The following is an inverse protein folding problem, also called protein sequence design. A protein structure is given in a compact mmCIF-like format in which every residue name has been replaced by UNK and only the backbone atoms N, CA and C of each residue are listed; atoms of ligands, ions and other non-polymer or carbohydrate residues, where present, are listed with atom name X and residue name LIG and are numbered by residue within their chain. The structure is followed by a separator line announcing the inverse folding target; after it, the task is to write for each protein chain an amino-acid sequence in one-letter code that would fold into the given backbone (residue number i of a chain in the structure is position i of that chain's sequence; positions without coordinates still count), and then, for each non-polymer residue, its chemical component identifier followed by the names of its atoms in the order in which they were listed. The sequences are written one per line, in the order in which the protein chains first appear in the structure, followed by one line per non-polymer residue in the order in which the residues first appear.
data_IF_972636710101
#
_entry.id   IF_972636710101
#
_cell.length_a   1.000
_cell.length_b   1.000
_cell.length_c   1.000
_cell.angle_alpha   90.00
_cell.angle_beta   90.00
_cell.angle_gamma   90.00
#
_symmetry.space_group_name_H-M   'P 1'
#
loop_
_entity.id
_entity.type
_entity.pdbx_description
1 polymer ?
#
# COMPACT_ATOMS: atom_id res chain seq x y z
N UNK A 1 -85.68 30.93 -12.02
CA UNK A 1 -85.89 32.02 -13.42
C UNK A 1 -86.90 31.84 -14.21
N UNK A 2 -87.56 32.67 -14.20
CA UNK A 2 -89.04 32.80 -14.87
C UNK A 2 -88.38 33.39 -16.52
N UNK A 3 -89.24 32.40 -17.44
CA UNK A 3 -88.77 32.55 -18.73
C UNK A 3 -89.64 34.16 -19.02
N UNK A 4 -89.32 34.82 -19.63
CA UNK A 4 -89.51 36.36 -20.49
C UNK A 4 -91.02 35.98 -20.78
N UNK A 5 -92.44 36.81 -20.72
CA UNK A 5 -93.70 36.40 -21.72
C UNK A 5 -93.14 36.85 -22.83
N UNK A 6 -93.17 35.78 -23.86
CA UNK A 6 -93.08 36.62 -25.38
C UNK A 6 -94.54 36.63 -25.92
N UNK A 7 -95.24 38.11 -26.07
CA UNK A 7 -96.59 38.05 -26.72
C UNK A 7 -96.45 38.16 -28.13
N UNK A 8 -95.52 37.94 -28.60
CA UNK A 8 -95.44 38.55 -30.27
C UNK A 8 -94.34 37.37 -30.68
N UNK A 9 -94.70 36.25 -31.93
CA UNK A 9 -94.15 35.82 -32.74
C UNK A 9 -92.48 36.11 -33.07
N UNK A 10 -93.04 37.05 -33.69
CA UNK A 10 -91.23 38.67 -33.71
C UNK A 10 -90.48 38.41 -32.21
N UNK A 11 -91.12 38.61 -31.43
CA UNK A 11 -89.79 38.62 -30.13
C UNK A 11 -89.37 37.50 -30.29
N UNK A 12 -89.97 35.91 -30.02
CA UNK A 12 -89.55 34.65 -30.21
C UNK A 12 -88.09 34.30 -31.36
N UNK A 13 -88.61 35.15 -32.51
CA UNK A 13 -87.83 35.12 -33.53
C UNK A 13 -86.64 35.98 -33.63
N UNK A 14 -86.49 37.02 -32.76
CA UNK A 14 -85.24 37.33 -32.26
C UNK A 14 -84.48 37.11 -31.17
N UNK A 15 -85.23 36.82 -30.53
CA UNK A 15 -85.05 35.80 -29.01
C UNK A 15 -84.14 34.50 -29.43
N UNK A 16 -84.19 33.33 -30.34
CA UNK A 16 -83.60 32.79 -31.30
C UNK A 16 -82.12 33.11 -32.11
N UNK A 17 -82.98 34.25 -32.49
CA UNK A 17 -81.54 35.08 -33.51
C UNK A 17 -80.02 35.52 -32.40
N UNK A 18 -80.79 36.31 -31.42
CA UNK A 18 -79.61 36.17 -30.17
C UNK A 18 -78.75 35.51 -29.46
N UNK A 19 -79.67 34.67 -29.58
CA UNK A 19 -79.54 33.14 -28.14
C UNK A 19 -78.62 32.37 -29.39
N UNK A 20 -78.76 32.72 -30.43
CA UNK A 20 -77.95 31.66 -31.78
C UNK A 20 -76.33 32.57 -32.23
N UNK A 21 -76.54 33.50 -32.18
CA UNK A 21 -75.52 34.81 -31.97
C UNK A 21 -74.35 34.55 -30.36
N UNK A 22 -75.23 34.88 -29.48
CA UNK A 22 -74.15 34.51 -28.63
C UNK A 22 -73.42 33.53 -27.96
N UNK A 23 -74.48 32.00 -28.54
CA UNK A 23 -73.48 30.58 -28.90
C UNK A 23 -72.66 30.32 -29.68
N UNK A 24 -72.68 31.69 -30.88
CA UNK A 24 -71.48 31.55 -31.54
C UNK A 24 -70.22 32.75 -31.24
N UNK A 25 -70.77 33.20 -30.64
CA UNK A 25 -69.22 33.94 -29.77
C UNK A 25 -68.74 32.73 -28.31
N UNK A 26 -69.60 32.32 -27.76
CA UNK A 26 -69.20 31.34 -27.38
C UNK A 26 -68.37 30.64 -28.01
N UNK A 27 -68.89 29.72 -28.67
CA UNK A 27 -68.26 29.10 -29.41
C UNK A 27 -66.68 29.23 -30.06
N UNK A 28 -66.56 30.64 -30.98
CA UNK A 28 -65.38 31.04 -30.57
C UNK A 28 -64.26 31.41 -29.81
N UNK A 29 -64.93 31.79 -28.53
CA UNK A 29 -63.98 32.18 -27.79
C UNK A 29 -63.40 30.62 -26.90
N UNK A 30 -64.73 29.79 -27.40
CA UNK A 30 -63.86 28.03 -26.75
C UNK A 30 -62.47 27.55 -27.55
N UNK A 31 -62.71 27.80 -29.21
CA UNK A 31 -61.70 27.40 -29.91
C UNK A 31 -60.27 28.44 -30.03
N UNK A 32 -60.52 29.32 -29.26
CA UNK A 32 -59.63 30.49 -28.30
C UNK A 32 -59.04 29.91 -27.60
N UNK A 33 -59.21 29.77 -26.86
CA UNK A 33 -58.99 28.88 -25.42
C UNK A 33 -58.33 27.70 -25.79
N UNK A 34 -58.99 26.65 -26.92
CA UNK A 34 -58.20 25.54 -26.87
C UNK A 34 -57.33 25.73 -27.66
N UNK A 35 -56.92 26.94 -28.47
CA UNK A 35 -55.92 27.16 -29.24
C UNK A 35 -54.81 27.63 -28.24
N UNK A 36 -55.31 28.06 -27.19
CA UNK A 36 -53.92 29.08 -26.54
C UNK A 36 -53.70 27.53 -25.28
N UNK A 37 -54.41 26.30 -24.83
CA UNK A 37 -54.26 25.56 -24.11
C UNK A 37 -53.09 24.56 -25.06
N UNK A 38 -53.54 24.18 -26.30
CA UNK A 38 -52.82 22.84 -27.23
C UNK A 38 -51.43 23.89 -27.10
N UNK A 39 -51.24 25.29 -27.67
CA UNK A 39 -49.96 25.74 -27.49
C UNK A 39 -48.87 25.55 -26.53
N UNK A 40 -49.35 26.17 -25.25
CA UNK A 40 -49.08 26.02 -24.17
C UNK A 40 -48.61 24.62 -23.64
N UNK A 41 -49.45 23.89 -23.85
CA UNK A 41 -48.70 22.26 -23.75
C UNK A 41 -47.92 21.79 -24.41
N UNK A 42 -48.03 22.53 -25.80
CA UNK A 42 -46.79 22.11 -26.53
C UNK A 42 -45.37 22.60 -26.10
N UNK A 43 -45.52 24.24 -25.90
CA UNK A 43 -44.23 24.41 -25.27
C UNK A 43 -43.48 24.08 -24.18
N UNK A 44 -44.69 23.60 -23.30
CA UNK A 44 -44.10 22.86 -22.12
C UNK A 44 -43.50 21.57 -22.71
N UNK A 45 -44.12 20.90 -23.27
CA UNK A 45 -43.69 19.63 -24.00
C UNK A 45 -42.51 19.42 -24.37
N UNK A 46 -42.15 20.88 -25.45
CA UNK A 46 -40.83 20.73 -26.40
C UNK A 46 -40.02 21.59 -24.72
N UNK A 47 -40.19 22.46 -24.33
CA UNK A 47 -39.03 22.62 -23.20
C UNK A 47 -38.46 21.53 -22.12
N UNK A 48 -40.00 20.31 -21.74
CA UNK A 48 -38.73 19.65 -20.76
C UNK A 48 -38.06 18.82 -22.04
N UNK A 49 -38.17 18.02 -23.39
CA UNK A 49 -37.88 17.14 -23.98
C UNK A 49 -36.09 17.82 -24.06
N UNK A 50 -36.69 19.41 -24.75
CA UNK A 50 -34.79 19.80 -24.98
C UNK A 50 -33.97 19.79 -23.20
N UNK A 51 -35.01 20.00 -22.06
CA UNK A 51 -33.90 20.16 -21.21
C UNK A 51 -33.22 18.75 -20.79
N UNK A 52 -34.22 17.69 -21.35
CA UNK A 52 -34.15 16.40 -20.94
C UNK A 52 -33.12 16.11 -22.04
N UNK A 53 -32.61 16.25 -23.13
CA UNK A 53 -31.69 15.96 -23.63
C UNK A 53 -30.80 16.56 -23.44
N UNK A 54 -30.41 17.88 -23.31
CA UNK A 54 -29.41 18.59 -22.88
C UNK A 54 -28.92 18.15 -21.33
N UNK A 55 -29.68 17.27 -20.57
CA UNK A 55 -29.42 16.45 -19.59
C UNK A 55 -28.63 15.34 -19.81
N UNK A 56 -29.23 14.70 -20.87
CA UNK A 56 -28.29 13.27 -21.30
C UNK A 56 -27.43 13.69 -22.11
N UNK A 57 -27.36 14.07 -22.76
CA UNK A 57 -26.21 14.74 -23.64
C UNK A 57 -25.16 15.81 -22.12
N UNK A 58 -25.31 15.73 -21.25
CA UNK A 58 -24.55 16.32 -20.71
C UNK A 58 -24.09 17.85 -20.69
N UNK A 59 -24.89 18.50 -21.46
CA UNK A 59 -24.77 20.11 -21.93
C UNK A 59 -25.10 21.44 -21.09
N UNK A 60 -26.46 20.35 -20.06
CA UNK A 60 -27.43 21.21 -19.12
C UNK A 60 -26.43 21.98 -18.24
N UNK A 61 -26.51 23.23 -17.86
CA UNK A 61 -25.40 24.15 -17.35
C UNK A 61 -24.95 23.85 -15.55
N UNK A 62 -26.52 23.36 -14.80
CA UNK A 62 -26.71 22.95 -13.73
C UNK A 62 -25.40 21.59 -13.62
N UNK A 63 -25.56 20.75 -14.72
CA UNK A 63 -25.36 19.49 -14.58
C UNK A 63 -23.51 20.03 -14.98
N UNK A 64 -23.57 20.33 -15.66
CA UNK A 64 -22.17 20.34 -16.25
C UNK A 64 -21.17 21.35 -14.79
N UNK A 65 -21.71 22.34 -13.97
CA UNK A 65 -21.52 22.82 -13.06
C UNK A 65 -20.94 21.67 -11.83
N UNK A 66 -21.94 21.10 -11.76
CA UNK A 66 -21.69 20.04 -10.49
C UNK A 66 -20.74 18.99 -11.30
N UNK A 67 -20.66 18.13 -12.38
CA UNK A 67 -19.51 17.79 -12.91
C UNK A 67 -18.11 18.13 -13.17
N UNK A 68 -18.19 19.29 -13.26
CA UNK A 68 -16.58 20.14 -12.64
C UNK A 68 -16.17 20.13 -11.67
N UNK A 69 -16.71 20.10 -10.59
CA UNK A 69 -16.97 20.57 -9.00
C UNK A 69 -16.47 18.99 -8.85
N UNK A 70 -17.34 17.98 -9.02
CA UNK A 70 -16.73 16.54 -8.71
C UNK A 70 -15.50 15.87 -9.49
N UNK A 71 -15.19 16.81 -10.79
CA UNK A 71 -13.80 16.37 -11.23
C UNK A 71 -12.50 17.11 -10.49
N UNK A 72 -12.87 18.57 -10.24
CA UNK A 72 -12.08 19.22 -9.50
C UNK A 72 -11.94 18.30 -7.78
N UNK A 73 -12.81 17.70 -7.26
CA UNK A 73 -12.81 17.21 -6.23
C UNK A 73 -11.83 16.18 -6.19
N UNK A 74 -12.08 15.25 -7.15
CA UNK A 74 -11.33 13.96 -7.55
C UNK A 74 -9.78 14.71 -7.73
N UNK A 75 -9.38 15.66 -8.58
CA UNK A 75 -8.20 15.80 -8.92
C UNK A 75 -7.55 16.18 -7.57
N UNK A 76 -8.37 16.60 -6.07
CA UNK A 76 -7.50 17.43 -4.99
C UNK A 76 -7.31 16.01 -4.24
N UNK A 77 -8.47 14.76 -4.52
CA UNK A 77 -7.88 13.85 -3.63
C UNK A 77 -7.07 13.06 -3.87
N UNK A 78 -7.04 12.60 -5.58
CA UNK A 78 -5.02 11.69 -5.96
C UNK A 78 -4.31 12.72 -5.70
N UNK A 79 -4.38 14.55 -5.77
CA UNK A 79 -3.02 15.03 -5.09
C UNK A 79 -2.70 14.21 -3.73
N UNK A 80 -3.48 14.41 -3.05
CA UNK A 80 -3.72 14.05 -2.00
C UNK A 80 -2.33 12.55 -1.21
N UNK A 81 -3.48 11.54 -2.39
CA UNK A 81 -3.15 10.15 -2.27
C UNK A 81 -1.90 9.97 -2.59
N UNK A 82 -1.21 10.91 -3.69
CA UNK A 82 0.04 10.91 -4.49
C UNK A 82 0.97 11.47 -3.30
N UNK A 83 0.67 12.53 -2.40
CA UNK A 83 1.35 13.30 -1.72
C UNK A 83 2.15 11.99 -0.29
N UNK A 84 0.82 11.66 0.03
CA UNK A 84 0.45 10.74 1.49
C UNK A 84 1.65 9.34 1.04
N UNK A 85 1.36 8.82 -0.29
CA UNK A 85 2.68 7.64 -0.97
C UNK A 85 3.89 8.11 -0.59
N UNK A 86 4.30 9.67 -1.43
CA UNK A 86 5.45 10.14 -1.40
C UNK A 86 6.60 9.86 0.13
N UNK A 87 5.26 10.52 0.84
CA UNK A 87 5.86 10.67 1.96
C UNK A 87 6.09 9.01 3.07
N UNK A 88 5.21 7.95 3.04
CA UNK A 88 5.30 6.32 3.04
C UNK A 88 6.41 5.91 2.51
N UNK A 89 6.83 6.15 1.12
CA UNK A 89 7.74 5.70 1.02
C UNK A 89 9.53 6.14 1.19
N UNK A 90 9.33 7.84 1.80
CA UNK A 90 10.41 8.76 2.44
C UNK A 90 10.60 7.84 3.75
N UNK A 91 9.23 8.12 4.38
CA UNK A 91 9.33 7.14 5.49
C UNK A 91 10.12 5.67 6.16
N UNK A 92 9.55 4.84 4.82
CA UNK A 92 10.17 3.13 4.75
C UNK A 92 11.71 3.46 4.60
N UNK A 93 12.25 4.23 3.59
CA UNK A 93 13.56 3.94 2.91
C UNK A 93 14.48 4.89 4.36
N UNK A 94 14.09 5.54 4.62
CA UNK A 94 14.74 6.22 6.50
C UNK A 94 14.87 5.41 7.42
N UNK A 95 13.54 4.22 7.56
CA UNK A 95 13.91 3.02 8.75
C UNK A 95 14.77 2.02 8.04
N UNK A 96 14.61 1.85 6.69
CA UNK A 96 15.22 0.89 6.10
C UNK A 96 16.98 1.27 6.72
N UNK A 97 17.42 2.17 6.23
CA UNK A 97 18.37 3.37 6.25
C UNK A 97 18.93 3.02 7.84
N UNK A 98 18.07 3.13 9.17
CA UNK A 98 18.56 3.02 10.05
C UNK A 98 18.64 2.10 10.68
N UNK A 99 18.06 0.65 10.24
CA UNK A 99 18.00 -0.66 10.42
C UNK A 99 18.65 -1.51 9.84
N UNK A 100 19.36 -0.58 8.54
CA UNK A 100 20.90 -1.38 7.76
C UNK A 100 21.94 -0.95 8.60
N UNK A 101 22.10 0.58 9.07
CA UNK A 101 23.15 1.23 10.14
C UNK A 101 23.33 0.75 11.08
N UNK A 102 22.04 0.17 12.05
CA UNK A 102 22.59 -1.05 13.44
C UNK A 102 22.81 -2.44 13.50
N UNK A 103 22.59 -2.47 12.14
CA UNK A 103 23.19 -4.11 11.59
C UNK A 103 24.53 -4.08 11.01
N UNK A 104 25.15 -3.22 10.70
CA UNK A 104 26.32 -3.14 10.20
C UNK A 104 27.11 -2.64 11.57
N UNK A 105 26.54 -1.77 12.33
CA UNK A 105 27.15 -1.29 13.43
C UNK A 105 27.28 -2.97 14.73
N UNK A 106 26.44 -3.47 14.75
CA UNK A 106 26.45 -4.91 15.15
C UNK A 106 27.53 -5.73 14.45
N UNK A 107 27.59 -5.94 13.58
CA UNK A 107 28.12 -6.90 13.03
C UNK A 107 29.70 -6.30 13.48
N UNK A 108 30.22 -4.81 12.71
CA UNK A 108 31.18 -4.61 13.36
C UNK A 108 32.26 -4.76 14.61
N UNK A 109 31.05 -4.86 15.67
CA UNK A 109 31.64 -4.75 16.85
C UNK A 109 31.49 -6.27 16.93
N UNK A 110 30.46 -7.24 16.54
CA UNK A 110 30.74 -9.02 16.48
C UNK A 110 31.94 -9.55 15.93
N UNK A 111 32.24 -8.96 14.98
CA UNK A 111 33.81 -8.97 14.77
C UNK A 111 35.02 -8.75 15.73
N UNK A 112 34.66 -7.47 15.76
CA UNK A 112 35.95 -7.01 17.13
C UNK A 112 36.01 -7.67 18.16
N UNK A 113 34.55 -8.18 18.64
CA UNK A 113 34.65 -8.88 19.91
C UNK A 113 35.18 -10.71 19.47
N UNK A 114 34.93 -11.09 17.95
CA UNK A 114 35.50 -11.93 17.76
C UNK A 114 37.76 -12.03 18.11
N UNK A 115 37.52 -10.78 16.97
CA UNK A 115 38.69 -11.03 17.29
C UNK A 115 39.74 -10.59 18.16
N UNK A 116 39.22 -9.75 19.36
CA UNK A 116 39.58 -10.29 20.53
C UNK A 116 40.05 -11.39 21.29
N UNK A 117 38.77 -12.26 21.24
CA UNK A 117 38.65 -13.80 21.74
C UNK A 117 40.19 -14.57 21.00
N UNK A 118 39.90 -14.07 19.98
CA UNK A 118 41.39 -14.81 19.06
C UNK A 118 42.58 -14.51 19.96
N UNK A 119 42.36 -13.10 19.82
CA UNK A 119 44.02 -13.19 20.82
C UNK A 119 44.18 -13.06 21.69
N UNK A 120 43.17 -13.39 22.94
CA UNK A 120 43.02 -13.55 24.09
C UNK A 120 43.37 -15.37 24.19
N UNK A 121 43.08 -16.05 23.27
CA UNK A 121 43.36 -17.03 23.00
C UNK A 121 44.89 -17.56 22.63
N UNK A 122 45.51 -16.92 22.01
CA UNK A 122 47.00 -16.58 21.70
C UNK A 122 47.94 -16.16 22.53
N UNK A 123 47.15 -15.47 23.51
CA UNK A 123 47.85 -14.67 24.49
C UNK A 123 48.23 -16.13 25.62
N UNK A 124 46.89 -16.38 25.89
CA UNK A 124 47.03 -17.57 27.01
C UNK A 124 47.94 -19.09 26.32
N UNK A 125 47.71 -18.96 24.83
CA UNK A 125 48.78 -20.24 24.66
C UNK A 125 50.22 -19.61 24.18
N UNK A 126 50.83 -17.92 24.07
CA UNK A 126 52.10 -17.74 24.32
C UNK A 126 52.03 -17.75 25.71
N UNK A 127 51.08 -17.70 26.80
CA UNK A 127 52.08 -17.99 28.33
C UNK A 127 51.98 -19.68 28.46
N UNK A 128 51.38 -20.21 28.24
CA UNK A 128 51.59 -22.11 28.97
C UNK A 128 52.69 -22.53 27.89
N UNK A 129 53.12 -21.51 26.42
CA UNK A 129 54.56 -21.81 25.86
C UNK A 129 55.62 -21.63 26.42
N UNK A 130 55.59 -20.22 26.75
CA UNK A 130 56.48 -20.16 27.92
C UNK A 130 56.82 -20.30 28.92
N UNK A 131 55.62 -21.11 30.05
CA UNK A 131 56.05 -21.99 30.93
C UNK A 131 56.62 -23.33 30.69
N UNK A 132 56.13 -23.41 29.69
CA UNK A 132 57.07 -25.13 29.33
C UNK A 132 58.50 -24.82 28.54
N UNK A 133 58.66 -23.83 28.33
CA UNK A 133 59.79 -23.54 27.57
C UNK A 133 60.82 -23.20 28.92
N UNK A 134 60.13 -22.44 29.99
CA UNK A 134 60.67 -22.04 31.33
C UNK A 134 61.43 -23.00 32.54
N UNK A 135 60.26 -24.38 31.73
CA UNK A 135 60.24 -25.57 32.63
C UNK A 135 61.29 -26.31 32.18
N UNK A 136 61.49 -26.69 30.98
CA UNK A 136 62.54 -27.35 29.97
C UNK A 136 63.81 -27.01 29.73
N UNK A 137 64.07 -25.65 30.34
CA UNK A 137 65.43 -24.63 30.16
C UNK A 137 65.72 -24.70 28.69
N UNK A 138 64.31 -24.42 27.79
CA UNK A 138 64.36 -24.32 26.45
C UNK A 138 65.01 -22.54 26.20
N UNK A 139 66.35 -22.44 27.08
CA UNK A 139 66.18 -20.42 26.79
C UNK A 139 66.30 -19.56 25.62
N UNK A 140 66.10 -20.49 24.20
CA UNK A 140 66.15 -20.04 22.94
C UNK A 140 64.95 -19.69 22.68
N UNK A 141 63.77 -20.17 22.80
CA UNK A 141 62.53 -20.06 23.15
C UNK A 141 61.94 -18.68 24.13
N UNK A 142 62.59 -18.72 25.17
CA UNK A 142 62.43 -17.59 26.34
C UNK A 142 62.90 -16.24 25.64
N UNK A 143 63.62 -16.19 24.76
CA UNK A 143 64.03 -15.00 24.61
C UNK A 143 63.34 -14.54 22.83
N UNK A 144 63.13 -15.72 22.42
CA UNK A 144 62.18 -14.78 21.32
C UNK A 144 60.95 -13.92 21.65
N UNK A 145 60.28 -14.11 23.26
CA UNK A 145 58.83 -13.66 23.20
C UNK A 145 59.06 -12.94 24.55
N UNK A 146 60.30 -12.81 25.72
CA UNK A 146 60.43 -12.04 26.55
C UNK A 146 61.25 -10.85 26.16
N UNK A 147 60.88 -9.47 26.03
CA UNK A 147 61.60 -8.23 25.08
C UNK A 147 62.50 -7.86 26.58
N UNK A 148 62.33 -8.72 27.95
CA UNK A 148 63.14 -7.97 29.23
C UNK A 148 64.32 -9.27 29.62
N UNK A 149 63.74 -10.40 28.49
CA UNK A 149 65.09 -11.49 29.19
C UNK A 149 66.60 -11.04 29.06
N UNK A 150 66.93 -11.16 30.31
CA UNK A 150 68.63 -10.78 31.00
C UNK A 150 69.84 -11.17 29.50
N UNK A 151 69.97 -10.64 29.43
CA UNK A 151 71.32 -10.64 28.08
C UNK A 151 72.55 -11.45 28.56
N UNK A 152 72.19 -11.84 29.31
CA UNK A 152 73.27 -13.20 29.71
C UNK A 152 72.92 -14.33 29.51
N UNK A 153 71.89 -14.38 28.54
CA UNK A 153 71.04 -15.87 28.66
C UNK A 153 71.36 -15.69 26.54
N UNK A 154 71.47 -14.70 26.38
CA UNK A 154 72.10 -14.63 24.50
C UNK A 154 73.35 -14.88 24.08
N UNK A 155 74.49 -15.34 24.94
CA UNK A 155 75.77 -15.39 24.52
C UNK A 155 76.36 -16.93 23.94
N UNK A 156 75.12 -17.91 24.76
CA UNK A 156 75.00 -19.40 23.88
C UNK A 156 73.90 -20.05 23.07
N UNK A 157 72.97 -19.02 22.61
CA UNK A 157 72.02 -19.43 21.53
C UNK A 157 72.39 -19.58 20.12
N UNK A 158 72.40 -20.44 19.29
CA UNK A 158 72.95 -20.65 17.94
C UNK A 158 71.40 -19.76 16.94
N UNK A 159 70.18 -19.57 17.75
CA UNK A 159 69.31 -19.14 16.90
C UNK A 159 69.11 -17.40 16.80
N UNK A 160 70.37 -16.71 17.58
CA UNK A 160 70.40 -15.30 18.07
C UNK A 160 70.07 -14.31 16.82
N UNK A 161 69.52 -15.05 15.19
CA UNK A 161 69.27 -13.95 14.15
C UNK A 161 68.02 -14.82 13.45
N UNK A 162 67.60 -15.43 14.10
CA UNK A 162 66.00 -16.07 13.67
C UNK A 162 65.03 -15.08 13.96
N UNK A 163 64.83 -14.64 13.20
CA UNK A 163 63.40 -13.60 13.53
C UNK A 163 61.95 -14.70 12.68
N UNK A 164 61.22 -14.58 13.85
CA UNK A 164 59.57 -15.71 13.37
C UNK A 164 59.55 -14.64 12.29
N UNK A 165 58.92 -15.57 11.34
CA UNK A 165 58.36 -15.32 10.49
C UNK A 165 56.86 -15.48 10.29
N UNK A 166 56.03 -14.83 11.05
CA UNK A 166 54.75 -15.48 11.28
C UNK A 166 53.82 -14.70 9.82
N UNK A 167 54.26 -15.72 9.34
CA UNK A 167 53.39 -15.53 7.85
C UNK A 167 51.88 -15.86 8.42
N UNK A 168 51.00 -15.53 9.59
CA UNK A 168 49.67 -15.41 9.78
C UNK A 168 48.78 -15.02 8.45
N UNK A 169 49.14 -15.21 6.75
CA UNK A 169 47.69 -15.21 6.32
C UNK A 169 46.61 -15.39 7.01
N UNK A 170 45.68 -14.72 7.09
CA UNK A 170 44.48 -15.19 8.05
C UNK A 170 43.81 -15.12 6.44
N UNK A 171 43.43 -16.97 6.21
CA UNK A 171 42.90 -17.27 4.94
C UNK A 171 41.41 -16.87 5.87
N UNK A 172 40.25 -16.09 6.13
CA UNK A 172 39.53 -15.94 6.22
C UNK A 172 38.39 -16.71 5.38
N UNK A 173 38.45 -18.02 4.66
CA UNK A 173 37.55 -18.34 4.18
C UNK A 173 35.85 -18.58 5.21
N UNK A 174 35.49 -17.38 4.90
CA UNK A 174 34.14 -17.18 5.48
C UNK A 174 33.47 -17.91 4.61
N UNK A 175 33.42 -19.62 5.05
CA UNK A 175 31.96 -20.82 4.42
C UNK A 175 30.98 -19.71 4.45
N UNK A 176 30.38 -18.56 3.24
CA UNK A 176 29.51 -18.33 3.30
C UNK A 176 28.28 -19.58 2.79
N UNK A 177 27.81 -19.72 4.46
CA UNK A 177 26.62 -21.80 4.02
C UNK A 177 25.39 -20.89 3.38
N UNK A 178 24.77 -21.38 2.53
CA UNK A 178 23.36 -21.17 1.90
C UNK A 178 22.65 -20.65 3.15
N UNK A 179 22.48 -21.13 4.23
CA UNK A 179 20.86 -21.07 4.87
C UNK A 179 21.34 -20.07 5.79
N UNK A 180 21.49 -18.98 5.92
CA UNK A 180 20.90 -17.57 7.22
C UNK A 180 19.72 -18.12 7.66
N UNK A 181 19.53 -18.73 8.38
CA UNK A 181 18.46 -19.25 9.36
C UNK A 181 18.96 -18.20 10.76
N UNK A 182 18.16 -17.19 10.78
CA UNK A 182 18.11 -16.72 12.00
C UNK A 182 18.69 -17.36 13.33
N UNK A 183 20.46 -17.05 13.87
CA UNK A 183 20.32 -17.95 15.15
C UNK A 183 19.72 -17.26 16.10
N UNK A 184 19.00 -17.87 17.38
CA UNK A 184 18.19 -17.43 18.09
C UNK A 184 19.23 -16.72 19.02
N UNK A 185 18.88 -16.08 19.45
CA UNK A 185 18.63 -14.85 20.96
C UNK A 185 17.89 -14.77 22.10
N UNK A 186 18.26 -15.02 23.03
CA UNK A 186 17.36 -14.53 24.20
C UNK A 186 16.17 -13.67 24.24
N UNK A 187 16.27 -13.46 23.25
CA UNK A 187 14.33 -12.56 22.74
C UNK A 187 13.09 -14.16 21.98
N UNK A 188 13.61 -14.70 21.74
CA UNK A 188 12.67 -15.40 20.86
C UNK A 188 11.38 -15.97 21.17
N UNK A 189 11.01 -15.20 23.02
CA UNK A 189 9.81 -15.94 23.48
C UNK A 189 8.66 -14.21 22.05
N UNK A 190 9.51 -13.60 21.65
CA UNK A 190 8.56 -12.62 21.00
C UNK A 190 8.47 -12.97 19.49
N UNK A 191 9.57 -13.48 18.75
CA UNK A 191 9.28 -14.20 17.66
C UNK A 191 8.42 -15.52 17.29
N UNK A 192 8.37 -15.99 18.36
CA UNK A 192 7.18 -17.19 18.83
C UNK A 192 5.83 -16.99 18.60
N UNK A 193 5.63 -15.24 19.65
CA UNK A 193 4.31 -14.61 19.82
C UNK A 193 3.92 -14.13 17.99
N UNK A 194 4.52 -13.67 17.53
CA UNK A 194 4.41 -13.08 15.90
C UNK A 194 4.24 -14.20 14.85
N UNK A 195 4.95 -15.48 14.87
CA UNK A 195 4.87 -16.32 14.34
C UNK A 195 3.26 -17.56 15.03
N UNK A 196 3.09 -17.14 16.04
CA UNK A 196 1.68 -17.81 16.14
C UNK A 196 0.40 -16.79 15.53
N UNK A 197 0.59 -15.63 15.64
CA UNK A 197 -0.12 -14.06 14.77
C UNK A 197 -0.08 -14.85 13.61
N UNK A 198 0.84 -15.50 12.95
CA UNK A 198 0.75 -15.58 11.41
C UNK A 198 0.23 -16.70 11.02
N UNK A 199 0.43 -17.53 12.42
CA UNK A 199 -0.07 -18.94 11.63
C UNK A 199 -1.73 -19.22 11.83
N UNK A 200 -2.02 -18.44 12.46
CA UNK A 200 -4.26 -18.10 12.19
C UNK A 200 -4.22 -17.28 10.59
N UNK A 201 -3.15 -16.93 10.14
CA UNK A 201 -3.68 -16.02 9.00
C UNK A 201 -3.45 -17.39 7.72
N UNK A 202 -2.61 -17.86 7.94
CA UNK A 202 -2.46 -19.19 6.98
C UNK A 202 -3.69 -20.31 7.12
N UNK A 203 -3.97 -20.70 8.04
CA UNK A 203 -4.82 -21.27 8.12
C UNK A 203 -6.60 -20.71 7.16
N UNK A 204 -6.66 -19.68 7.99
CA UNK A 204 -7.65 -18.66 6.91
C UNK A 204 -7.39 -18.45 5.26
N UNK A 205 -6.34 -18.41 5.22
CA UNK A 205 -5.87 -18.69 3.26
C UNK A 205 -5.85 -19.80 2.87
N UNK A 206 -5.83 -20.68 3.52
CA UNK A 206 -5.62 -21.97 2.82
C UNK A 206 -7.14 -22.54 3.15
N UNK A 207 -7.92 -22.44 3.95
CA UNK A 207 -9.50 -22.44 3.78
C UNK A 207 -9.89 -22.25 2.96
N UNK A 208 -9.67 -20.55 2.69
CA UNK A 208 -10.12 -19.35 1.70
C UNK A 208 -9.84 -20.05 -0.13
N UNK A 209 -8.69 -20.12 0.52
CA UNK A 209 -8.12 -20.78 -1.54
C UNK A 209 -8.89 -22.12 -1.33
N UNK A 210 -9.04 -23.28 -0.52
CA UNK A 210 -9.48 -24.20 -0.69
C UNK A 210 -11.08 -24.18 -1.30
N UNK A 211 -11.91 -23.41 -1.22
CA UNK A 211 -13.30 -22.79 -0.76
C UNK A 211 -13.54 -21.87 -2.42
N UNK A 212 -12.14 -21.51 -2.99
CA UNK A 212 -12.17 -20.50 -4.15
C UNK A 212 -12.09 -21.74 -4.98
N UNK A 213 -10.96 -22.94 -5.03
CA UNK A 213 -11.34 -23.99 -6.00
C UNK A 213 -12.00 -24.60 -6.06
N UNK A 214 -13.02 -24.87 -4.84
CA UNK A 214 -14.08 -25.86 -5.15
C UNK A 214 -14.96 -25.17 -5.98
N UNK A 215 -15.05 -23.87 -5.58
CA UNK A 215 -16.40 -23.32 -6.32
C UNK A 215 -15.79 -23.01 -8.37
N UNK A 216 -14.90 -22.90 -7.96
CA UNK A 216 -14.48 -22.72 -9.31
C UNK A 216 -14.09 -24.02 -10.27
N UNK A 217 -14.35 -24.73 -9.48
CA UNK A 217 -14.62 -26.58 -10.62
C UNK A 217 -16.05 -26.28 -10.70
N UNK A 218 -16.64 -26.35 -9.22
CA UNK A 218 -18.50 -26.50 -9.93
C UNK A 218 -18.33 -25.17 -11.06
N UNK A 219 -17.82 -24.14 -11.11
CA UNK A 219 -18.91 -23.54 -11.96
C UNK A 219 -17.41 -23.57 -14.03
N UNK A 220 -17.04 -24.61 -13.41
CA UNK A 220 -16.43 -24.69 -14.62
C UNK A 220 -17.34 -26.47 -14.97
N UNK A 221 -17.93 -26.91 -14.30
CA UNK A 221 -18.16 -27.94 -14.32
C UNK A 221 -19.89 -28.07 -15.02
N UNK A 222 -20.59 -27.24 -14.60
CA UNK A 222 -22.04 -26.73 -15.30
C UNK A 222 -21.48 -25.60 -16.27
N UNK A 223 -20.42 -25.53 -16.75
CA UNK A 223 -20.19 -24.75 -18.13
C UNK A 223 -20.15 -25.91 -18.94
N UNK A 224 -19.85 -27.38 -18.75
CA UNK A 224 -19.50 -28.41 -19.26
C UNK A 224 -20.86 -29.01 -19.74
N UNK A 225 -22.21 -29.14 -18.61
CA UNK A 225 -23.24 -29.49 -19.01
C UNK A 225 -24.28 -28.45 -19.97
N UNK A 226 -23.96 -27.35 -19.76
CA UNK A 226 -24.21 -26.33 -20.63
C UNK A 226 -23.85 -26.14 -22.14
N UNK A 227 -23.18 -26.83 -22.44
CA UNK A 227 -22.82 -26.97 -23.68
C UNK A 227 -23.01 -28.22 -24.39
#
# INVERSE_FOLDING_TARGET
MTLPEIENDEQLYEAFKRRREKLEKIRKVKKIHQYFREKFNNYIRESYARTRKELLEGKHPKAVKVLDYCERKKERSLYQVDALTKLKEDALKRKQEAENGTIKKRHEKELLDVAQQEMDKLDREKTVLMNMAKSLQMHDILTVFDEDADQNILTNSEFKNVKPTIKAEISTNLDVRPNNLPFVGSSSTHFLTEISGFAHISEDFARGLEEDIKMMKAHMETKKLNA
#
